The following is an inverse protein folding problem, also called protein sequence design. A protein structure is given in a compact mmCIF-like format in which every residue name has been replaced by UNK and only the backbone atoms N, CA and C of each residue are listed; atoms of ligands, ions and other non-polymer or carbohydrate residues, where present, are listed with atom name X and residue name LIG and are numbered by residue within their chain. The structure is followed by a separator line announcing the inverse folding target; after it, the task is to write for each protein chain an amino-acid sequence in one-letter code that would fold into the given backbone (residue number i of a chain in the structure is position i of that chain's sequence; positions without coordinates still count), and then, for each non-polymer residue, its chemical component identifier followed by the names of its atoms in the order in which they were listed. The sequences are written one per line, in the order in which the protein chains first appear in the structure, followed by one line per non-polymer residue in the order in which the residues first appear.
data_IF_636913732168
#
_entry.id   IF_636913732168
#
_cell.length_a   1.000
_cell.length_b   1.000
_cell.length_c   1.000
_cell.angle_alpha   90.00
_cell.angle_beta   90.00
_cell.angle_gamma   90.00
#
_symmetry.space_group_name_H-M   'P 1'
#
loop_
_entity.id
_entity.type
_entity.pdbx_description
1 polymer ?
#
# COMPACT_ATOMS: atom_id res chain seq x y z
N UNK A 1 -6.80 19.93 5.58
CA UNK A 1 -7.48 19.50 4.19
C UNK A 1 -6.50 19.54 3.07
N UNK A 2 -4.97 19.33 2.74
CA UNK A 2 -4.28 19.50 1.26
C UNK A 2 -5.16 19.66 0.01
N UNK A 3 -4.91 20.38 -0.57
CA UNK A 3 -5.57 20.71 -2.22
C UNK A 3 -5.05 19.65 -2.65
N UNK A 4 -5.83 19.21 -3.40
CA UNK A 4 -5.22 17.82 -4.55
C UNK A 4 -5.79 18.32 -6.03
N UNK A 5 -5.05 18.40 -6.76
CA UNK A 5 -5.18 19.12 -8.36
C UNK A 5 -6.48 17.21 -9.21
N UNK A 6 -7.05 17.60 -9.43
CA UNK A 6 -8.09 17.04 -9.84
C UNK A 6 -6.84 15.78 -11.20
N UNK A 7 -7.48 14.36 -10.57
CA UNK A 7 -6.10 13.43 -11.30
C UNK A 7 -4.91 13.51 -11.22
N UNK A 8 -4.63 13.86 -10.27
CA UNK A 8 -3.62 13.77 -9.53
C UNK A 8 -2.84 12.78 -8.85
N UNK A 9 -3.43 11.11 -8.88
CA UNK A 9 -2.84 10.20 -7.94
C UNK A 9 -1.18 10.60 -7.52
N UNK A 10 -0.36 10.59 -8.39
CA UNK A 10 0.87 11.12 -7.94
C UNK A 10 0.70 11.96 -6.90
N UNK A 11 0.38 12.66 -6.38
CA UNK A 11 0.55 13.53 -4.98
C UNK A 11 0.11 13.05 -4.17
N UNK A 12 -0.64 11.98 -4.21
CA UNK A 12 -1.21 11.36 -3.11
C UNK A 12 -0.88 9.91 -2.54
N UNK A 13 -0.29 10.17 -1.28
CA UNK A 13 0.57 9.03 -0.35
C UNK A 13 0.27 7.55 -0.63
N UNK A 14 -1.23 7.48 -0.70
CA UNK A 14 -2.23 6.40 -0.48
C UNK A 14 -1.58 5.53 -1.27
N UNK A 15 -1.90 6.09 -2.72
CA UNK A 15 -1.53 5.14 -4.29
C UNK A 15 0.15 4.39 -3.85
N UNK A 16 0.98 4.65 -3.37
CA UNK A 16 2.41 4.06 -3.19
C UNK A 16 2.02 2.97 -2.47
N UNK A 17 1.00 3.25 -0.74
CA UNK A 17 0.53 2.19 0.05
C UNK A 17 -0.15 1.06 -0.52
N UNK A 18 -0.95 1.47 -1.37
CA UNK A 18 -1.62 0.50 -1.89
C UNK A 18 -0.76 -0.24 -3.48
N UNK A 19 -0.03 0.45 -3.82
CA UNK A 19 1.15 -0.30 -4.81
C UNK A 19 1.88 -1.43 -4.15
N UNK A 20 2.52 -0.98 -2.95
CA UNK A 20 2.82 -1.31 -1.91
C UNK A 20 2.33 -3.09 -1.66
N UNK A 21 0.75 -3.15 -0.84
CA UNK A 21 -0.11 -3.83 -0.70
C UNK A 21 0.04 -4.70 -1.71
N UNK A 22 -0.82 -4.37 -3.17
CA UNK A 22 -0.53 -5.42 -3.95
C UNK A 22 0.63 -6.26 -4.32
N UNK A 23 2.13 -5.33 -4.22
CA UNK A 23 3.30 -6.29 -4.52
C UNK A 23 3.36 -7.00 -3.54
N UNK A 24 3.03 -6.64 -2.09
CA UNK A 24 2.92 -7.75 -0.88
C UNK A 24 2.49 -8.98 -1.32
N UNK A 25 1.06 -8.95 -1.11
CA UNK A 25 0.45 -10.11 -1.99
C UNK A 25 0.61 -10.91 -2.83
N UNK A 26 1.16 -10.32 -3.98
CA UNK A 26 2.16 -10.80 -5.64
C UNK A 26 2.99 -11.64 -4.86
N UNK A 27 3.84 -11.44 -3.72
CA UNK A 27 5.05 -11.93 -3.05
C UNK A 27 4.75 -12.88 -2.37
N UNK A 28 3.65 -13.05 -2.49
CA UNK A 28 3.18 -14.15 -0.85
C UNK A 28 2.05 -14.67 -1.37
N UNK A 29 2.11 -14.91 -2.57
CA UNK A 29 0.46 -15.64 -3.10
C UNK A 29 0.38 -16.97 -3.14
N UNK A 30 1.11 -17.66 -3.01
CA UNK A 30 1.12 -19.40 -2.43
C UNK A 30 0.67 -19.40 -0.95
N UNK A 31 1.07 -18.57 0.00
CA UNK A 31 0.52 -18.30 1.37
C UNK A 31 -0.99 -17.44 1.53
N UNK A 32 -1.41 -16.65 0.39
CA UNK A 32 -2.66 -15.74 0.27
C UNK A 32 -3.56 -17.18 -0.38
N UNK A 33 -3.19 -17.72 -0.92
CA UNK A 33 -4.13 -18.89 -1.68
C UNK A 33 -4.52 -19.83 -0.36
N UNK A 34 -3.80 -20.16 0.43
CA UNK A 34 -3.89 -21.01 1.93
C UNK A 34 -4.94 -20.02 2.63
N UNK A 35 -5.46 -18.75 3.02
CA UNK A 35 -6.12 -18.22 3.53
C UNK A 35 -7.23 -18.37 3.68
N UNK A 36 -8.72 -19.01 4.03
CA UNK A 36 -10.11 -19.26 3.82
C UNK A 36 -10.48 -17.75 3.68
N UNK A 37 -9.78 -16.69 4.33
CA UNK A 37 -10.23 -15.46 4.35
C UNK A 37 -9.17 -14.39 3.66
N UNK A 38 -9.94 -14.08 2.83
CA UNK A 38 -8.81 -12.67 2.12
C UNK A 38 -8.62 -11.42 2.92
N UNK A 39 -9.29 -11.07 3.77
CA UNK A 39 -9.52 -10.52 4.50
C UNK A 39 -7.85 -11.00 5.56
N UNK A 40 -7.96 -11.43 5.85
CA UNK A 40 -6.80 -11.74 6.96
C UNK A 40 -5.05 -11.62 5.87
N UNK A 41 -5.03 -11.98 4.64
CA UNK A 41 -4.01 -11.55 3.75
C UNK A 41 -3.87 -10.07 3.56
N UNK A 42 -5.04 -9.52 3.01
CA UNK A 42 -5.22 -8.09 3.37
C UNK A 42 -4.60 -7.41 4.80
N UNK A 43 -4.69 -7.71 5.47
CA UNK A 43 -4.34 -7.02 7.05
C UNK A 43 -3.02 -7.31 7.01
N UNK A 44 -2.30 -8.39 6.62
CA UNK A 44 -0.92 -8.48 6.75
C UNK A 44 -0.05 -7.96 5.62
N UNK A 45 -0.43 -7.75 4.94
CA UNK A 45 0.17 -6.93 3.66
C UNK A 45 0.02 -5.66 4.24
N UNK A 46 -0.83 -4.58 4.95
CA UNK A 46 -1.34 -3.69 5.26
C UNK A 46 -0.25 -3.35 6.84
N UNK A 47 -0.21 -4.73 7.58
CA UNK A 47 1.18 -4.39 8.59
C UNK A 47 2.07 -4.52 8.07
N UNK A 48 2.44 -4.94 6.91
CA UNK A 48 3.54 -4.68 6.26
C UNK A 48 4.37 -3.44 5.85
N UNK A 49 3.70 -2.97 6.11
CA UNK A 49 3.88 -1.32 5.49
C UNK A 49 4.33 -0.79 7.69
N UNK A 50 5.68 -0.50 7.23
CA UNK A 50 6.58 -0.10 8.12
C UNK A 50 6.37 1.66 8.49
N UNK A 51 7.68 2.48 9.18
CA UNK A 51 7.58 3.60 9.01
C UNK A 51 8.50 3.93 8.11
N UNK A 52 9.11 2.95 7.09
CA UNK A 52 10.32 3.63 6.32
C UNK A 52 9.39 3.64 4.86
N UNK A 53 8.58 2.38 5.05
CA UNK A 53 7.61 2.25 3.39
C UNK A 53 6.75 3.49 3.78
N UNK A 54 6.25 3.64 4.99
CA UNK A 54 5.26 5.10 5.07
C UNK A 54 5.93 6.33 4.50
N UNK A 55 6.92 6.58 5.01
CA UNK A 55 8.08 7.49 4.87
C UNK A 55 8.13 7.89 3.30
N UNK A 56 8.77 7.15 2.97
CA UNK A 56 8.72 6.76 1.36
C UNK A 56 7.71 6.92 0.50
N UNK A 57 6.99 6.65 0.81
CA UNK A 57 5.07 7.30 0.08
C UNK A 57 4.87 8.43 0.44
N UNK A 58 5.38 9.45 1.11
CA UNK A 58 5.32 10.41 1.53
C UNK A 58 5.99 11.61 0.54
N UNK A 59 7.47 10.92 0.77
CA UNK A 59 8.63 11.51 0.07
C UNK A 59 8.79 11.47 -1.62
N UNK A 60 7.72 10.24 -1.95
CA UNK A 60 7.13 9.88 -3.29
C UNK A 60 6.43 11.30 -3.89
N UNK A 61 5.68 11.42 -2.92
CA UNK A 61 4.83 12.57 -3.70
C UNK A 61 4.93 14.09 -3.25
N UNK A 62 5.86 14.63 -3.21
CA UNK A 62 6.84 15.68 -2.54
C UNK A 62 6.82 15.65 -0.89
N UNK A 63 6.17 15.72 -0.22
CA UNK A 63 6.06 15.71 1.31
C UNK A 63 7.82 15.92 2.25
#
# INVERSE_FOLDING_TARGET
LNFLPPYSPDFNPIEQCFSWIKGWLRKHIDWVHRQEDGVVAIDAACMSIDKKVAAGAFKHCGY
#
